data_IF_151462287070
#
_entry.id   IF_151462287070
#
_cell.length_a   1.000
_cell.length_b   1.000
_cell.length_c   1.000
_cell.angle_alpha   90.00
_cell.angle_beta   90.00
_cell.angle_gamma   90.00
#
_symmetry.space_group_name_H-M   'P 1'
#
loop_
_entity.id
_entity.type
_entity.pdbx_description
1 polymer ?
#
# COMPACT_ATOMS: atom_id res chain seq x y z
N UNK A 1 -12.76 -7.94 -6.07
CA UNK A 1 -12.92 -7.47 -5.22
C UNK A 1 -12.73 -5.94 -5.13
N UNK A 2 -13.65 -4.80 -5.15
CA UNK A 2 -13.37 -3.54 -5.07
C UNK A 2 -12.85 -3.08 -3.58
N UNK A 3 -11.72 -2.67 -3.85
CA UNK A 3 -11.09 -2.23 -2.62
C UNK A 3 -10.85 -0.75 -2.57
N UNK A 4 -11.02 -0.08 -1.43
CA UNK A 4 -10.92 1.40 -1.83
C UNK A 4 -9.38 1.38 -0.71
N UNK A 5 -7.91 2.34 -1.58
CA UNK A 5 -6.84 2.98 -0.58
C UNK A 5 -7.40 3.13 0.31
N UNK A 6 -6.68 3.12 1.64
CA UNK A 6 -7.18 4.25 3.07
C UNK A 6 -6.10 5.63 2.69
N UNK A 7 -5.15 5.81 1.99
CA UNK A 7 -4.20 6.52 1.41
C UNK A 7 -4.46 7.66 0.64
N UNK A 8 -4.85 6.72 -0.24
CA UNK A 8 -5.20 8.12 -1.65
C UNK A 8 -6.78 7.67 -1.80
N UNK A 9 -7.60 7.16 -1.46
CA UNK A 9 -8.54 7.01 -1.37
C UNK A 9 -8.92 6.19 -2.92
N UNK A 10 -8.03 5.60 -3.83
CA UNK A 10 -8.56 5.29 -5.15
C UNK A 10 -8.81 3.94 -4.62
N UNK A 11 -10.19 3.42 -5.89
CA UNK A 11 -10.89 2.39 -5.95
C UNK A 11 -9.75 1.26 -6.71
N UNK A 12 -9.53 0.47 -6.53
CA UNK A 12 -8.62 -0.86 -7.78
C UNK A 12 -9.67 -1.97 -7.27
N UNK A 13 -9.77 -2.51 -8.58
CA UNK A 13 -10.35 -4.15 -8.52
C UNK A 13 -8.86 -5.07 -7.79
N UNK A 14 -9.03 -5.57 -7.24
CA UNK A 14 -8.07 -6.72 -6.59
C UNK A 14 -8.85 -7.90 -6.61
N UNK A 15 -8.00 -8.58 -7.82
CA UNK A 15 -8.47 -9.82 -8.18
C UNK A 15 -7.13 -10.84 -7.74
N UNK A 16 -7.36 -12.21 -7.75
CA UNK A 16 -6.61 -13.62 -7.44
C UNK A 16 -5.32 -13.50 -8.09
N UNK A 17 -4.61 -12.54 -8.91
CA UNK A 17 -3.38 -12.46 -9.70
C UNK A 17 -2.82 -11.05 -9.00
N UNK A 18 -3.88 -10.28 -7.96
CA UNK A 18 -2.88 -9.24 -7.56
C UNK A 18 -2.53 -9.42 -6.56
N UNK A 19 -1.14 -9.29 -6.12
CA UNK A 19 -0.53 -9.23 -5.07
C UNK A 19 -0.32 -9.09 -3.76
N UNK A 20 -1.60 -8.44 -3.83
CA UNK A 20 -2.22 -7.55 -2.15
C UNK A 20 -3.33 -8.72 -1.83
N UNK A 21 -3.65 -9.86 -2.97
CA UNK A 21 -5.11 -10.58 -2.70
C UNK A 21 -4.60 -11.38 -1.61
N UNK A 22 -3.48 -12.19 -0.75
CA UNK A 22 -4.36 -12.82 0.18
C UNK A 22 -3.97 -11.59 1.53
N UNK A 23 -3.90 -10.25 1.18
CA UNK A 23 -3.89 -9.61 2.69
C UNK A 23 -5.62 -9.50 2.53
N UNK A 24 -6.88 -9.24 1.43
CA UNK A 24 -7.89 -9.16 0.94
C UNK A 24 -8.61 -9.99 1.32
N UNK A 25 -8.21 -11.76 1.10
CA UNK A 25 -8.91 -12.48 0.67
C UNK A 25 -9.44 -13.21 2.29
N UNK A 26 -10.72 -13.52 2.58
CA UNK A 26 -11.17 -13.94 3.62
C UNK A 26 -11.61 -12.95 4.82
N UNK A 27 -11.54 -11.55 4.27
CA UNK A 27 -12.14 -10.45 4.96
C UNK A 27 -13.25 -9.87 4.79
N UNK A 28 -14.75 -10.06 5.25
CA UNK A 28 -15.30 -9.86 4.96
C UNK A 28 -16.14 -8.63 5.62
N UNK A 29 -15.30 -7.34 6.14
CA UNK A 29 -15.58 -6.25 6.44
C UNK A 29 -14.09 -5.41 6.36
N UNK A 30 -14.49 -4.17 5.42
CA UNK A 30 -13.44 -3.24 5.63
C UNK A 30 -12.29 -3.05 5.66
N UNK A 31 -11.24 -3.74 4.96
CA UNK A 31 -9.97 -4.25 4.85
C UNK A 31 -9.04 -2.92 4.61
N UNK A 32 -8.37 -2.71 5.44
CA UNK A 32 -7.01 -1.71 5.16
C UNK A 32 -6.34 -2.18 4.47
N UNK A 33 -6.94 -1.37 3.33
CA UNK A 33 -6.08 -1.53 2.11
C UNK A 33 -5.34 -0.05 1.51
N UNK A 34 -4.14 -1.12 1.54
CA UNK A 34 -3.17 0.17 1.01
C UNK A 34 -2.92 -0.18 -0.82
N UNK A 35 -2.98 0.91 -1.48
CA UNK A 35 -2.30 0.34 -3.12
C UNK A 35 -1.19 0.32 -3.16
N UNK A 36 -0.52 -0.41 -4.17
CA UNK A 36 1.15 -0.62 -4.39
C UNK A 36 1.67 0.96 -4.38
N UNK A 37 1.31 2.21 -4.90
CA UNK A 37 1.50 2.88 -5.66
C UNK A 37 1.92 3.56 -4.13
N UNK A 38 1.19 3.82 -3.01
CA UNK A 38 0.90 4.39 -2.00
C UNK A 38 1.89 3.66 -0.77
N UNK A 39 2.15 2.19 -0.83
CA UNK A 39 2.88 1.66 -0.11
C UNK A 39 4.73 1.64 -1.08
N UNK A 40 4.76 2.18 -2.02
CA UNK A 40 5.72 2.36 -2.68
C UNK A 40 6.05 3.94 -2.45
N UNK A 41 5.35 4.58 -2.35
CA UNK A 41 5.51 6.35 -1.72
C UNK A 41 5.98 6.23 -0.34
N UNK A 42 5.66 5.69 0.32
CA UNK A 42 5.75 5.77 1.98
C UNK A 42 7.24 4.59 2.29
N UNK A 43 7.64 3.75 1.35
CA UNK A 43 9.01 3.28 1.69
C UNK A 43 10.06 3.86 1.09
N UNK A 44 9.56 4.75 -0.40
CA UNK A 44 10.65 6.03 -0.74
C UNK A 44 11.01 7.14 0.38
N UNK A 45 9.98 7.33 0.70
CA UNK A 45 10.02 8.50 2.18
C UNK A 45 11.20 7.92 3.25
N UNK A 46 10.22 6.48 3.55
CA UNK A 46 11.08 5.94 5.27
C UNK A 46 12.59 6.09 4.66
N UNK A 47 12.83 5.54 3.62
CA UNK A 47 14.24 5.55 3.08
C UNK A 47 14.96 6.70 2.93
N UNK A 48 14.32 7.71 2.46
CA UNK A 48 14.74 8.73 2.15
C UNK A 48 15.02 10.01 3.41
N UNK A 49 14.57 9.81 4.40
CA UNK A 49 14.37 10.38 5.60
C UNK A 49 15.39 9.75 6.70
N UNK A 50 15.79 8.79 6.36
CA UNK A 50 16.71 7.65 6.92
C UNK A 50 18.48 7.79 6.73
N UNK A 51 18.42 8.85 5.39
CA UNK A 51 19.75 8.95 4.94
C UNK A 51 20.29 9.90 5.97
N UNK A 52 21.29 9.36 6.70
CA UNK A 52 22.17 10.18 7.68
C UNK A 52 23.04 11.24 6.83
N UNK A 53 22.57 12.40 7.37
CA UNK A 53 22.79 13.41 6.47
C UNK A 53 24.89 13.37 6.17
N UNK A 54 25.29 13.59 5.02
CA UNK A 54 26.77 13.43 4.81
C UNK A 54 27.40 14.33 5.61
N UNK A 55 28.12 13.55 6.37
CA UNK A 55 29.15 14.13 6.96
C UNK A 55 30.32 15.22 6.12
N UNK A 56 30.57 16.39 7.11
CA UNK A 56 30.92 17.67 6.74
C UNK A 56 32.30 17.14 6.25
#
# INVERSE_FOLDING_TARGET
>A
MEVRCMLCGKKEDVTQEHPKWDEVRGKTKVVTYICLNCTAKVRYEANEGQKLPKPM
#
